data_IF_635063344791
#
_entry.id   IF_635063344791
#
_cell.length_a   1.000
_cell.length_b   1.000
_cell.length_c   1.000
_cell.angle_alpha   90.00
_cell.angle_beta   90.00
_cell.angle_gamma   90.00
#
_symmetry.space_group_name_H-M   'P 1'
#
loop_
_entity.id
_entity.type
_entity.pdbx_description
1 polymer ?
#
# COMPACT_ATOMS: atom_id res chain seq x y z
N UNK A 1 -3.69 18.11 -10.41
CA UNK A 1 -4.17 18.57 -11.73
C UNK A 1 -3.00 17.82 -12.53
N UNK A 2 -3.98 17.14 -13.77
CA UNK A 2 -3.07 16.22 -14.40
C UNK A 2 -2.19 17.42 -15.65
N UNK A 3 -0.96 16.92 -16.07
CA UNK A 3 -0.52 18.19 -16.98
C UNK A 3 -0.17 18.97 -16.64
N UNK A 4 0.23 19.76 -15.32
CA UNK A 4 0.84 20.91 -14.71
C UNK A 4 2.01 21.38 -15.74
N UNK A 5 3.07 20.45 -16.23
CA UNK A 5 3.77 21.20 -17.01
C UNK A 5 3.73 21.67 -18.10
N UNK A 6 2.19 21.58 -18.48
CA UNK A 6 2.05 22.45 -19.99
C UNK A 6 1.22 23.60 -19.71
N UNK A 7 1.44 24.23 -18.40
CA UNK A 7 0.40 25.12 -17.73
C UNK A 7 1.30 26.32 -17.60
N UNK A 8 1.04 27.76 -17.67
CA UNK A 8 1.39 28.65 -16.82
C UNK A 8 1.71 28.60 -15.16
N UNK A 9 2.05 29.33 -14.94
CA UNK A 9 2.56 29.62 -13.40
C UNK A 9 0.78 29.98 -12.49
N UNK A 10 0.64 30.81 -13.40
CA UNK A 10 -0.79 31.86 -12.91
C UNK A 10 -1.89 31.18 -12.66
N UNK A 11 -1.51 29.99 -13.90
CA UNK A 11 -3.38 28.64 -14.24
C UNK A 11 -2.93 28.03 -12.85
N UNK A 12 -1.68 27.51 -12.62
CA UNK A 12 -1.55 26.62 -11.90
C UNK A 12 -1.79 26.62 -10.39
N UNK A 13 -1.31 28.21 -9.80
CA UNK A 13 -1.54 28.98 -8.44
C UNK A 13 -3.30 29.04 -8.62
N UNK A 14 -4.32 29.76 -9.49
CA UNK A 14 -5.50 29.92 -9.90
C UNK A 14 -5.92 28.24 -9.35
N UNK A 15 -6.08 27.66 -9.97
CA UNK A 15 -6.33 26.51 -9.81
C UNK A 15 -6.81 25.68 -8.73
N UNK A 16 -5.10 26.04 -8.00
CA UNK A 16 -5.22 24.95 -6.40
C UNK A 16 -5.52 26.57 -5.24
N UNK A 17 -6.09 27.44 -5.91
CA UNK A 17 -6.44 28.71 -5.14
C UNK A 17 -5.37 29.22 -3.91
N UNK A 18 -3.88 28.77 -4.06
CA UNK A 18 -2.95 29.59 -3.54
C UNK A 18 -2.16 30.42 -4.15
N UNK A 19 -1.51 31.27 -2.81
CA UNK A 19 -0.98 32.51 -2.95
C UNK A 19 0.78 32.17 -2.97
N UNK A 20 1.25 32.31 -3.60
CA UNK A 20 2.84 32.30 -3.74
C UNK A 20 3.68 32.48 -2.85
N UNK A 21 3.18 34.11 -2.21
CA UNK A 21 3.98 33.94 -1.05
C UNK A 21 3.73 33.58 0.47
N UNK A 22 2.31 33.12 0.54
CA UNK A 22 1.94 32.47 1.77
C UNK A 22 1.66 31.38 1.84
N UNK A 23 1.47 30.68 0.49
CA UNK A 23 1.03 29.08 0.46
C UNK A 23 -0.46 28.94 0.86
N UNK A 24 -0.33 27.63 1.44
CA UNK A 24 -2.06 27.26 1.50
C UNK A 24 -2.31 27.56 2.99
N UNK A 25 -3.50 27.94 3.29
CA UNK A 25 -3.91 28.04 4.67
C UNK A 25 -3.93 26.77 5.12
N UNK A 26 -4.52 26.48 6.61
CA UNK A 26 -4.66 25.06 7.48
C UNK A 26 -5.85 24.48 6.80
N UNK A 27 -6.71 25.36 6.67
CA UNK A 27 -8.27 24.91 5.96
C UNK A 27 -8.09 24.01 4.91
N UNK A 28 -7.22 25.00 3.87
CA UNK A 28 -7.13 23.97 2.79
C UNK A 28 -6.44 23.05 2.53
N UNK A 29 -5.51 22.68 3.38
CA UNK A 29 -4.31 22.05 3.88
C UNK A 29 -5.40 20.75 4.43
N UNK A 30 -6.15 20.57 5.62
CA UNK A 30 -7.42 19.98 5.63
C UNK A 30 -7.83 19.10 4.57
N UNK A 31 -8.71 20.29 4.18
CA UNK A 31 -10.06 19.98 2.75
C UNK A 31 -9.18 19.08 1.74
N UNK A 32 -7.61 19.27 1.46
CA UNK A 32 -7.38 18.67 0.43
C UNK A 32 -6.70 17.41 0.63
N UNK A 33 -5.84 17.16 1.88
CA UNK A 33 -5.79 16.18 2.42
C UNK A 33 -6.77 15.10 2.73
N UNK A 34 -8.06 15.79 3.48
CA UNK A 34 -9.27 14.92 3.05
C UNK A 34 -9.90 14.26 1.34
N UNK A 35 -9.38 15.29 0.76
CA UNK A 35 -10.16 15.06 -0.62
C UNK A 35 -8.93 13.95 -1.44
N UNK A 36 -7.87 14.29 -1.57
CA UNK A 36 -6.40 13.69 -1.95
C UNK A 36 -6.04 12.24 -1.17
N UNK A 37 -6.04 12.30 0.50
CA UNK A 37 -5.12 11.54 1.20
C UNK A 37 -3.72 12.01 1.55
N UNK A 38 -2.93 11.45 1.98
CA UNK A 38 -1.43 11.48 2.65
C UNK A 38 -0.84 11.43 1.11
N UNK A 39 0.58 12.16 1.19
CA UNK A 39 1.25 12.19 0.13
C UNK A 39 2.45 10.71 0.29
N UNK A 40 1.65 9.38 0.73
CA UNK A 40 2.20 8.28 1.09
C UNK A 40 1.78 7.04 -0.06
N UNK A 41 2.85 6.38 -0.39
CA UNK A 41 2.22 5.08 -1.40
C UNK A 41 1.74 4.13 -0.30
N UNK A 42 0.60 3.70 -0.67
CA UNK A 42 0.08 2.56 0.49
C UNK A 42 0.91 1.31 1.49
N UNK A 43 1.54 1.16 1.88
CA UNK A 43 2.39 -0.05 2.13
C UNK A 43 1.79 -1.41 1.60
N UNK A 44 2.39 -1.61 0.89
CA UNK A 44 2.25 -3.14 0.31
C UNK A 44 1.93 -4.19 2.19
N UNK A 45 0.98 -4.81 1.48
CA UNK A 45 0.46 -5.79 2.64
C UNK A 45 1.75 -6.91 2.50
N UNK A 46 2.65 -6.84 3.55
CA UNK A 46 3.46 -7.69 3.98
C UNK A 46 2.25 -9.00 4.15
N UNK A 47 2.46 -9.97 3.67
CA UNK A 47 2.06 -11.60 4.29
C UNK A 47 2.26 -11.75 5.84
N UNK A 48 1.70 -12.35 6.17
CA UNK A 48 1.61 -13.03 7.93
C UNK A 48 2.46 -13.85 7.84
N UNK A 49 3.35 -14.17 8.76
CA UNK A 49 4.21 -15.05 9.03
C UNK A 49 2.75 -16.59 9.00
N UNK A 50 1.86 -15.96 9.18
CA UNK A 50 1.14 -17.62 9.91
C UNK A 50 0.49 -17.61 8.05
N UNK A 51 0.54 -17.05 7.79
CA UNK A 51 -0.43 -17.10 5.80
C UNK A 51 1.18 -17.85 5.38
N UNK A 52 2.07 -17.47 5.31
CA UNK A 52 3.51 -17.99 4.77
C UNK A 52 3.72 -19.33 5.04
N UNK A 53 3.71 -19.70 6.30
CA UNK A 53 3.47 -21.29 6.87
C UNK A 53 2.38 -21.83 6.28
N UNK A 54 1.19 -21.52 6.25
CA UNK A 54 0.57 -22.09 6.12
C UNK A 54 0.48 -22.85 4.14
N UNK A 55 0.94 -21.55 3.38
CA UNK A 55 1.36 -21.69 2.03
C UNK A 55 2.65 -22.29 1.71
N UNK A 56 3.53 -23.05 2.79
CA UNK A 56 4.36 -23.84 2.43
C UNK A 56 3.81 -25.48 2.91
N UNK A 57 2.62 -25.77 3.29
CA UNK A 57 2.04 -26.90 3.88
C UNK A 57 1.37 -27.48 2.25
N UNK A 58 1.11 -26.56 1.81
CA UNK A 58 0.37 -26.11 0.27
C UNK A 58 1.33 -26.99 -0.60
N UNK A 59 2.66 -27.37 -0.72
CA UNK A 59 3.26 -28.17 -1.69
C UNK A 59 3.46 -29.05 -1.53
N UNK A 60 3.54 -29.72 -2.66
CA UNK A 60 2.84 -31.28 -2.61
C UNK A 60 3.93 -32.58 -2.06
N UNK A 61 5.65 -31.81 -2.29
CA UNK A 61 6.07 -32.71 -1.16
C UNK A 61 6.10 -32.75 0.16
N UNK A 62 5.84 -31.25 0.76
CA UNK A 62 5.62 -30.98 2.47
C UNK A 62 4.13 -31.96 2.56
N UNK A 63 3.66 -32.13 1.70
CA UNK A 63 1.97 -32.98 1.73
C UNK A 63 2.66 -34.73 1.88
N UNK A 64 3.45 -35.23 1.07
CA UNK A 64 4.11 -36.21 0.91
C UNK A 64 5.23 -36.63 2.40
N UNK A 65 5.74 -35.85 2.75
CA UNK A 65 6.52 -35.93 3.80
C UNK A 65 5.73 -36.11 5.44
N UNK A 66 4.89 -34.71 5.01
CA UNK A 66 3.46 -35.12 6.44
C UNK A 66 3.24 -36.14 6.81
N UNK A 67 2.71 -36.80 5.59
CA UNK A 67 1.91 -38.55 5.12
C UNK A 67 2.75 -39.23 6.02
N UNK A 68 4.15 -39.36 5.37
CA UNK A 68 5.41 -40.10 5.83
C UNK A 68 5.70 -40.08 7.15
N UNK A 69 5.33 -38.91 7.58
CA UNK A 69 5.90 -38.47 9.01
C UNK A 69 4.73 -39.09 10.02
N UNK A 70 3.60 -39.11 9.66
CA UNK A 70 2.38 -39.78 10.11
C UNK A 70 2.22 -40.91 10.11
N UNK A 71 2.49 -41.96 9.23
CA UNK A 71 2.75 -43.10 9.19
C UNK A 71 4.03 -43.71 10.19
N UNK A 72 4.70 -42.69 9.90
CA UNK A 72 5.77 -42.90 10.73
C UNK A 72 5.58 -43.06 12.31
N UNK A 73 4.68 -42.36 12.79
CA UNK A 73 4.44 -41.92 14.22
C UNK A 73 3.48 -42.96 14.66
N UNK A 74 2.57 -43.33 13.46
CA UNK A 74 1.52 -44.20 14.23
C UNK A 74 1.87 -45.57 13.94
N UNK A 75 3.09 -45.74 13.39
CA UNK A 75 3.77 -47.20 13.65
C UNK A 75 4.98 -47.55 14.54
N UNK A 76 5.28 -45.97 15.38
CA UNK A 76 6.77 -45.81 16.46
C UNK A 76 5.26 -46.08 17.82
#
# INVERSE_FOLDING_TARGET
MENAHCRKVEDVLAYFNVDEETGLSDEQIKRQTEKHGLNELPAEEAKSIWALIFEQFDDLLVKILLLAAVISFVRL
#
